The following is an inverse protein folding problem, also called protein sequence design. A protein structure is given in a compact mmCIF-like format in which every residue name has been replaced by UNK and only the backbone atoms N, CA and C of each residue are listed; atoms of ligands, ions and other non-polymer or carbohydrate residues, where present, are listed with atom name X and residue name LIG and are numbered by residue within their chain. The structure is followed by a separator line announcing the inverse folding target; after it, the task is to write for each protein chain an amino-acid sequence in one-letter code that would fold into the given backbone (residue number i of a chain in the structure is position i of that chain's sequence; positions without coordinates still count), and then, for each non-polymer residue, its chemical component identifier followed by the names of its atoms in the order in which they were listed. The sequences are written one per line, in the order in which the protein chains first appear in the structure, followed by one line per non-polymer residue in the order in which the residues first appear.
data_IF_687165862239
#
_entry.id   IF_687165862239
#
_cell.length_a   1.000
_cell.length_b   1.000
_cell.length_c   1.000
_cell.angle_alpha   90.00
_cell.angle_beta   90.00
_cell.angle_gamma   90.00
#
_symmetry.space_group_name_H-M   'P 1'
#
loop_
_entity.id
_entity.type
_entity.pdbx_description
1 polymer ?
#
# COMPACT_ATOMS: atom_id res chain seq x y z
N UNK A 1 -4.84 -26.51 -81.62
CA UNK A 1 -5.05 -25.50 -81.21
C UNK A 1 -5.83 -25.91 -79.89
N UNK A 2 -6.68 -26.57 -79.90
CA UNK A 2 -6.89 -26.87 -78.17
C UNK A 2 -5.85 -27.03 -77.05
N UNK A 3 -4.90 -27.63 -77.52
CA UNK A 3 -3.49 -27.55 -76.63
C UNK A 3 -2.96 -26.44 -76.07
N UNK A 4 -3.41 -25.20 -77.34
CA UNK A 4 -2.61 -23.82 -76.67
C UNK A 4 -3.41 -23.57 -76.16
N UNK A 5 -5.26 -23.77 -75.83
CA UNK A 5 -6.31 -22.78 -75.26
C UNK A 5 -5.46 -23.81 -74.22
N UNK A 6 -5.76 -25.06 -73.97
CA UNK A 6 -5.34 -25.34 -72.20
C UNK A 6 -4.30 -25.21 -71.53
N UNK A 7 -3.34 -24.80 -72.47
CA UNK A 7 -2.03 -24.26 -71.48
C UNK A 7 -2.39 -23.25 -71.24
N UNK A 8 -3.28 -21.92 -72.02
CA UNK A 8 -3.10 -20.75 -70.97
C UNK A 8 -4.20 -20.54 -70.47
N UNK A 9 -5.31 -21.60 -70.30
CA UNK A 9 -5.98 -21.51 -68.89
C UNK A 9 -5.37 -21.74 -67.81
N UNK A 10 -4.26 -22.61 -67.97
CA UNK A 10 -3.25 -22.79 -66.79
C UNK A 10 -2.30 -21.94 -66.20
N UNK A 11 -1.98 -20.96 -67.21
CA UNK A 11 -0.92 -20.23 -66.98
C UNK A 11 -2.00 -19.15 -66.14
N UNK A 12 -3.20 -18.66 -66.76
CA UNK A 12 -4.26 -17.75 -66.34
C UNK A 12 -4.29 -18.14 -64.96
N UNK A 13 -4.62 -19.25 -64.79
CA UNK A 13 -4.92 -20.07 -63.19
C UNK A 13 -3.58 -20.22 -61.90
N UNK A 14 -2.32 -20.28 -62.71
CA UNK A 14 -1.45 -20.13 -61.94
C UNK A 14 -0.94 -18.21 -61.39
N UNK A 15 -1.15 -17.88 -63.05
CA UNK A 15 -1.24 -16.42 -62.10
C UNK A 15 -2.05 -15.46 -61.34
N UNK A 16 -3.76 -16.12 -61.19
CA UNK A 16 -4.81 -15.45 -60.13
C UNK A 16 -4.19 -16.21 -59.22
N UNK A 17 -3.66 -17.69 -58.86
CA UNK A 17 -2.80 -18.04 -57.27
C UNK A 17 -1.63 -17.40 -57.11
N UNK A 18 -0.84 -16.88 -57.91
CA UNK A 18 0.05 -16.17 -56.90
C UNK A 18 -0.21 -15.33 -56.57
N UNK A 19 -1.01 -14.16 -57.19
CA UNK A 19 -1.97 -13.12 -56.89
C UNK A 19 -1.98 -13.19 -55.44
N UNK A 20 -2.94 -14.16 -55.01
CA UNK A 20 -3.43 -14.97 -53.92
C UNK A 20 -2.26 -15.04 -52.90
N UNK A 21 -1.93 -16.08 -52.99
CA UNK A 21 -0.58 -15.97 -52.41
C UNK A 21 0.28 -14.44 -52.02
N UNK A 22 0.44 -14.04 -52.54
CA UNK A 22 1.33 -12.62 -52.40
C UNK A 22 -0.02 -11.61 -51.45
N UNK A 23 -0.69 -11.67 -51.72
CA UNK A 23 -1.63 -10.58 -51.00
C UNK A 23 -1.82 -11.86 -49.39
N UNK A 24 -2.21 -12.52 -49.03
CA UNK A 24 -1.97 -13.65 -48.04
C UNK A 24 -0.67 -13.56 -47.37
N UNK A 25 0.70 -13.63 -47.86
CA UNK A 25 1.87 -13.22 -47.04
C UNK A 25 1.64 -11.47 -46.49
N UNK A 26 1.64 -10.82 -47.83
CA UNK A 26 1.21 -9.65 -47.03
C UNK A 26 0.75 -9.09 -45.95
N UNK A 27 -0.34 -10.33 -45.44
CA UNK A 27 -1.46 -10.40 -44.56
C UNK A 27 -0.67 -10.90 -42.69
N UNK A 28 0.54 -11.20 -42.95
CA UNK A 28 1.02 -12.60 -41.97
C UNK A 28 1.37 -11.54 -40.80
N UNK A 29 2.39 -10.23 -41.55
CA UNK A 29 2.71 -9.71 -40.39
C UNK A 29 1.41 -8.85 -39.06
N UNK A 30 0.25 -8.49 -40.06
CA UNK A 30 -0.96 -7.77 -39.35
C UNK A 30 -1.42 -9.12 -38.49
N UNK A 31 -1.43 -9.96 -39.08
CA UNK A 31 -1.85 -11.72 -37.90
C UNK A 31 -1.42 -11.52 -37.06
N UNK A 32 0.08 -11.70 -37.15
CA UNK A 32 1.23 -11.95 -35.72
C UNK A 32 0.91 -10.43 -34.61
N UNK A 33 1.07 -9.55 -35.40
CA UNK A 33 0.91 -8.22 -34.66
C UNK A 33 -0.22 -8.60 -33.91
N UNK A 34 -1.11 -8.55 -34.06
CA UNK A 34 -2.84 -8.56 -33.47
C UNK A 34 -3.03 -10.11 -32.61
N UNK A 35 -2.09 -11.22 -32.73
CA UNK A 35 -2.32 -12.24 -32.06
C UNK A 35 -0.96 -11.88 -30.84
N UNK A 36 0.02 -11.27 -30.84
CA UNK A 36 0.68 -11.14 -29.73
C UNK A 36 0.48 -9.91 -28.92
N UNK A 37 -0.37 -9.09 -29.54
CA UNK A 37 -1.25 -8.06 -28.52
C UNK A 37 -2.42 -8.43 -27.83
N UNK A 38 -3.00 -9.73 -28.63
CA UNK A 38 -3.94 -10.36 -27.36
C UNK A 38 -3.31 -10.87 -26.46
N UNK A 39 -2.74 -12.18 -27.17
CA UNK A 39 -1.67 -12.92 -25.68
C UNK A 39 -1.29 -11.80 -24.89
N UNK A 40 -0.51 -10.90 -25.15
CA UNK A 40 0.01 -10.11 -23.96
C UNK A 40 -1.29 -9.33 -23.05
N UNK A 41 -2.11 -9.03 -23.64
CA UNK A 41 -3.20 -8.13 -22.73
C UNK A 41 -3.85 -9.59 -22.37
N UNK A 42 -4.31 -10.94 -22.41
CA UNK A 42 -4.64 -11.38 -21.71
C UNK A 42 -3.44 -11.77 -20.36
N UNK A 43 -2.14 -11.86 -20.69
CA UNK A 43 -1.39 -12.19 -19.88
C UNK A 43 -1.66 -11.32 -18.60
N UNK A 44 -1.11 -9.93 -19.30
CA UNK A 44 -1.10 -8.84 -18.15
C UNK A 44 -2.93 -9.05 -17.21
N UNK A 45 -3.91 -9.33 -17.82
CA UNK A 45 -4.94 -9.32 -17.77
C UNK A 45 -5.02 -10.44 -16.51
N UNK A 46 -4.42 -11.77 -16.17
CA UNK A 46 -4.17 -12.98 -15.71
C UNK A 46 -3.74 -12.67 -14.80
N UNK A 47 -2.45 -11.91 -14.48
CA UNK A 47 -1.32 -11.72 -13.35
C UNK A 47 -2.44 -10.04 -12.69
N UNK A 48 -2.85 -9.54 -13.31
CA UNK A 48 -3.27 -8.17 -12.13
C UNK A 48 -4.85 -8.81 -11.60
N UNK A 49 -5.14 -9.73 -12.39
CA UNK A 49 -6.49 -10.32 -11.41
C UNK A 49 -5.76 -11.32 -10.56
N UNK A 50 -4.64 -11.98 -10.44
CA UNK A 50 -3.95 -12.67 -9.82
C UNK A 50 -3.31 -11.54 -7.95
N UNK A 51 -3.03 -10.70 -8.27
CA UNK A 51 -2.26 -9.49 -7.95
C UNK A 51 -3.15 -8.94 -6.84
N UNK A 52 -3.92 -8.17 -7.71
CA UNK A 52 -5.03 -7.31 -7.05
C UNK A 52 -5.80 -7.56 -5.69
N UNK A 53 -5.82 -9.49 -5.50
CA UNK A 53 -6.38 -9.20 -4.11
C UNK A 53 -5.47 -9.80 -3.17
N UNK A 54 -4.44 -10.18 -3.32
CA UNK A 54 -3.54 -10.30 -2.71
C UNK A 54 -2.88 -8.95 -2.20
N UNK A 55 -2.50 -7.69 -2.90
CA UNK A 55 -2.11 -6.58 -2.54
C UNK A 55 -3.36 -5.67 -1.77
N UNK A 56 -4.77 -6.31 -1.55
CA UNK A 56 -5.52 -5.34 -0.94
C UNK A 56 -5.43 -6.76 0.34
N UNK A 57 -5.59 -7.65 0.06
CA UNK A 57 -5.76 -8.65 1.44
C UNK A 57 -4.33 -7.99 2.20
N UNK A 58 -3.56 -7.97 2.05
CA UNK A 58 -1.88 -7.46 2.81
C UNK A 58 -1.91 -6.24 2.92
N UNK A 59 -2.48 -4.92 2.45
CA UNK A 59 -2.78 -3.85 2.67
C UNK A 59 -4.07 -3.45 3.90
N UNK A 60 -5.19 -4.87 4.05
CA UNK A 60 -6.48 -4.46 4.42
C UNK A 60 -5.38 -5.45 6.01
N UNK A 61 -4.84 -6.22 6.08
CA UNK A 61 -4.33 -6.86 7.10
C UNK A 61 -3.06 -6.10 8.13
N UNK A 62 -2.50 -5.09 7.16
CA UNK A 62 -1.60 -4.60 7.77
C UNK A 62 -2.40 -2.88 8.40
N UNK A 63 -2.62 -2.47 7.79
CA UNK A 63 -4.19 -1.31 8.53
C UNK A 63 -4.87 -1.89 9.57
N UNK A 64 -5.19 -3.12 9.70
CA UNK A 64 -6.08 -3.72 11.11
C UNK A 64 -5.18 -3.74 11.88
N UNK A 65 -4.03 -4.34 11.67
CA UNK A 65 -2.82 -4.43 12.60
C UNK A 65 -2.61 -3.48 13.11
N UNK A 66 -1.95 -2.76 12.91
CA UNK A 66 -1.76 -0.84 12.95
C UNK A 66 -2.85 -0.24 13.53
N UNK A 67 -4.05 -0.44 13.03
CA UNK A 67 -5.05 0.23 13.96
C UNK A 67 -5.27 -0.41 15.52
N UNK A 68 -5.29 -1.76 15.37
CA UNK A 68 -5.47 -2.47 16.99
C UNK A 68 -4.38 -1.91 18.16
N UNK A 69 -3.31 -1.47 17.30
CA UNK A 69 -1.95 -1.38 18.15
C UNK A 69 -1.98 -0.34 18.33
N UNK A 70 -2.83 0.51 17.71
CA UNK A 70 -2.12 2.24 17.81
C UNK A 70 -3.77 2.35 19.10
N UNK A 71 -5.14 1.71 19.06
CA UNK A 71 -6.20 1.70 19.45
C UNK A 71 -6.12 1.42 20.74
N UNK A 72 -4.77 -0.04 21.20
CA UNK A 72 -4.60 -0.77 22.44
C UNK A 72 -3.62 0.43 23.26
N UNK A 73 -2.83 0.96 22.64
CA UNK A 73 -2.40 2.37 22.99
C UNK A 73 -2.36 3.35 23.81
N UNK A 74 -3.76 3.82 22.44
CA UNK A 74 -4.53 4.87 23.41
C UNK A 74 -5.75 4.44 24.30
N UNK A 75 -5.83 3.63 24.30
CA UNK A 75 -6.91 3.15 25.63
C UNK A 75 -5.65 2.84 26.53
N UNK A 76 -4.78 2.46 26.81
CA UNK A 76 -4.32 2.07 27.10
C UNK A 76 -3.71 3.81 28.40
N UNK A 77 -3.20 4.56 27.45
CA UNK A 77 -3.14 6.16 27.75
C UNK A 77 -4.39 6.48 28.23
N UNK A 78 -5.53 5.80 27.91
CA UNK A 78 -7.37 6.88 27.88
C UNK A 78 -6.94 6.17 29.11
N UNK A 79 -7.34 5.07 29.73
CA UNK A 79 -7.57 4.45 31.32
C UNK A 79 -6.54 5.23 32.37
N UNK A 80 -5.76 5.23 31.82
CA UNK A 80 -4.36 6.17 32.46
C UNK A 80 -4.65 7.15 33.43
N UNK A 81 -4.77 8.08 32.01
CA UNK A 81 -5.41 9.79 32.52
C UNK A 81 -6.64 9.48 33.11
N UNK A 82 -8.01 8.41 32.93
CA UNK A 82 -8.91 8.28 33.74
C UNK A 82 -8.77 8.13 35.34
N UNK A 83 -7.76 6.97 35.37
CA UNK A 83 -7.51 7.02 36.81
C UNK A 83 -6.99 8.02 37.70
N UNK A 84 -5.48 8.61 37.14
CA UNK A 84 -5.27 10.15 37.53
C UNK A 84 -5.86 10.90 37.67
N UNK A 85 -7.10 11.35 36.87
CA UNK A 85 -8.49 12.28 36.91
C UNK A 85 -8.99 11.78 38.31
N UNK A 86 -9.27 10.57 38.29
CA UNK A 86 -10.44 10.54 39.64
C UNK A 86 -9.56 10.38 40.93
N UNK A 87 -7.95 9.75 40.75
CA UNK A 87 -7.72 10.27 41.83
C UNK A 87 -7.65 11.78 42.58
N UNK A 88 -7.59 12.55 41.57
CA UNK A 88 -8.08 14.09 41.68
C UNK A 88 -9.26 14.30 42.48
N UNK A 89 -10.12 13.97 42.14
CA UNK A 89 -11.36 14.32 42.28
C UNK A 89 -11.91 13.62 43.73
N UNK A 90 -11.38 12.56 43.65
CA UNK A 90 -11.45 11.89 45.44
C UNK A 90 -10.77 13.04 46.24
N UNK A 91 -9.41 13.23 45.99
CA UNK A 91 -8.59 14.58 46.68
C UNK A 91 -9.10 15.79 47.32
N UNK A 92 -9.74 15.75 46.38
CA UNK A 92 -10.80 17.10 46.01
C UNK A 92 -12.35 17.05 47.17
N UNK A 93 -13.09 15.98 47.17
CA UNK A 93 -14.01 15.35 48.04
C UNK A 93 -13.52 15.41 49.05
N UNK A 94 -12.12 14.84 49.49
CA UNK A 94 -11.72 14.54 50.91
C UNK A 94 -11.40 15.80 51.48
N UNK A 95 -10.74 17.10 50.66
CA UNK A 95 -10.29 18.71 51.02
C UNK A 95 -11.29 19.12 51.70
N UNK A 96 -12.80 18.75 50.75
CA UNK A 96 -13.69 19.66 50.81
C UNK A 96 -14.55 19.10 52.48
N UNK A 97 -14.55 17.83 52.27
CA UNK A 97 -15.08 17.11 53.73
C UNK A 97 -14.40 17.25 55.25
N UNK A 98 -12.51 17.93 54.98
CA UNK A 98 -12.57 17.79 56.14
C UNK A 98 -12.33 19.33 56.82
N UNK A 99 -12.70 20.10 55.38
CA UNK A 99 -12.90 21.72 55.74
C UNK A 99 -14.50 21.57 56.35
N UNK A 100 -15.20 21.18 55.84
CA UNK A 100 -16.74 21.27 56.35
C UNK A 100 -16.85 20.63 58.09
N UNK A 101 -16.22 19.58 58.20
CA UNK A 101 -16.11 19.11 59.79
C UNK A 101 -15.68 19.54 60.78
N UNK A 102 -14.62 20.91 60.76
CA UNK A 102 -14.22 21.41 61.76
C UNK A 102 -12.74 20.04 62.45
N UNK A 103 -12.67 19.86 61.61
CA UNK A 103 -11.46 18.34 62.29
C UNK A 103 -10.45 18.93 62.03
N UNK A 104 -9.83 19.94 61.14
CA UNK A 104 -8.88 20.12 60.68
C UNK A 104 -7.87 20.80 62.19
N UNK A 105 -9.09 21.60 63.09
CA UNK A 105 -8.31 22.13 64.33
C UNK A 105 -8.37 21.04 65.85
N UNK A 106 -8.26 19.91 65.41
CA UNK A 106 -8.43 18.66 66.41
C UNK A 106 -7.23 18.07 66.98
N UNK A 107 -6.40 17.93 66.19
CA UNK A 107 -4.74 17.56 66.03
C UNK A 107 -3.92 17.75 64.92
N UNK A 108 -2.40 18.27 65.69
CA UNK A 108 -1.45 18.48 64.65
C UNK A 108 -1.61 17.70 63.38
N UNK A 109 -1.67 16.41 63.39
CA UNK A 109 -1.74 15.07 62.28
C UNK A 109 -2.70 15.67 60.85
N UNK A 110 -3.79 16.22 61.78
CA UNK A 110 -5.04 16.41 60.90
C UNK A 110 -4.90 17.54 60.23
N UNK A 111 -4.17 18.58 60.58
CA UNK A 111 -3.58 19.58 59.79
C UNK A 111 -2.95 19.38 58.71
N UNK A 112 -1.53 18.53 59.55
CA UNK A 112 -0.48 18.18 58.84
C UNK A 112 -1.10 17.40 57.28
N UNK A 113 -2.15 16.46 57.53
CA UNK A 113 -2.91 15.81 56.61
C UNK A 113 -3.77 16.52 55.30
N UNK A 114 -4.16 17.82 55.85
CA UNK A 114 -4.95 18.62 55.19
C UNK A 114 -4.09 19.41 54.33
N UNK A 115 -2.92 20.16 54.68
CA UNK A 115 -1.53 20.60 54.14
C UNK A 115 -0.89 19.93 52.89
N UNK A 116 -1.09 18.71 53.24
CA UNK A 116 -0.24 17.74 52.47
C UNK A 116 -1.10 17.57 51.03
N UNK A 117 -2.51 17.00 51.51
CA UNK A 117 -3.53 16.52 50.57
C UNK A 117 -3.51 18.15 49.66
N UNK A 118 -3.54 19.14 49.98
CA UNK A 118 -3.66 20.47 49.56
C UNK A 118 -2.92 20.82 48.46
N UNK A 119 -1.67 20.35 48.69
CA UNK A 119 -0.07 20.74 48.27
C UNK A 119 0.13 19.49 46.89
N UNK A 120 -0.37 18.46 47.44
CA UNK A 120 -1.20 17.46 46.04
C UNK A 120 -1.61 17.91 45.18
N UNK A 121 -3.11 18.23 45.51
CA UNK A 121 -3.60 18.37 44.59
C UNK A 121 -3.50 19.47 43.70
N UNK A 122 -2.60 21.07 43.85
CA UNK A 122 -2.82 21.60 44.09
C UNK A 122 -1.22 21.29 42.91
N UNK A 123 -0.49 20.66 43.28
CA UNK A 123 0.62 19.96 42.37
C UNK A 123 0.03 19.78 41.24
N UNK A 124 -0.68 18.42 41.22
CA UNK A 124 -1.96 17.66 40.08
C UNK A 124 -2.31 18.53 39.02
N UNK A 125 -2.46 19.52 39.34
CA UNK A 125 -3.36 20.67 38.99
C UNK A 125 -2.56 21.13 38.00
N UNK A 126 -1.20 21.83 38.63
CA UNK A 126 -0.46 22.58 37.75
C UNK A 126 -0.08 21.42 36.41
N UNK A 127 0.16 20.16 37.09
CA UNK A 127 0.41 19.44 35.61
C UNK A 127 -0.21 19.35 34.54
N UNK A 128 -1.60 19.02 35.14
CA UNK A 128 -2.62 18.69 34.11
C UNK A 128 -3.06 20.10 33.43
N UNK A 129 -2.70 21.21 34.10
CA UNK A 129 -3.13 22.76 33.36
C UNK A 129 -2.00 22.96 32.11
N UNK A 130 -0.35 22.37 32.66
CA UNK A 130 0.63 22.37 31.23
C UNK A 130 0.25 21.76 30.05
N UNK A 131 -0.57 20.49 30.56
CA UNK A 131 -0.66 19.64 29.32
C UNK A 131 -1.94 20.18 28.69
N UNK A 132 -3.05 21.07 28.93
CA UNK A 132 -3.97 21.43 28.37
C UNK A 132 -3.45 22.92 27.24
N UNK A 133 -2.54 23.23 27.57
CA UNK A 133 -1.95 24.37 26.80
C UNK A 133 -0.89 23.86 25.61
N UNK A 134 -0.40 22.65 25.68
CA UNK A 134 0.20 21.65 24.70
C UNK A 134 -0.32 21.11 23.87
N UNK A 135 -1.93 21.02 23.99
CA UNK A 135 -2.38 20.45 22.96
C UNK A 135 -2.92 21.17 21.92
N UNK A 136 -2.64 22.68 22.13
CA UNK A 136 -3.11 23.84 21.28
C UNK A 136 -2.18 23.78 20.16
N UNK A 137 -1.13 23.09 20.04
CA UNK A 137 0.23 23.25 19.30
C UNK A 137 0.64 21.72 18.80
N UNK A 138 -0.27 20.82 18.92
CA UNK A 138 0.28 19.61 18.05
C UNK A 138 -0.55 18.80 17.37
N UNK A 139 -1.00 19.66 16.67
CA UNK A 139 -1.51 19.20 14.90
C UNK A 139 -0.43 18.90 14.29
N UNK A 140 0.86 18.00 14.76
CA UNK A 140 2.10 17.80 13.63
C UNK A 140 1.70 16.43 12.48
N UNK A 141 1.29 17.67 11.33
CA UNK A 141 1.00 16.75 10.11
C UNK A 141 1.66 15.25 10.18
N UNK A 142 1.21 13.80 10.39
CA UNK A 142 1.16 12.90 10.54
C UNK A 142 2.12 12.42 9.00
N UNK A 143 3.30 12.53 8.30
CA UNK A 143 4.46 12.65 7.31
C UNK A 143 4.74 10.89 6.92
N UNK A 144 3.05 10.27 6.59
CA UNK A 144 3.36 8.79 6.19
C UNK A 144 3.82 9.41 4.82
N UNK A 145 5.05 9.60 4.64
CA UNK A 145 5.79 9.16 3.44
C UNK A 145 5.50 7.38 3.52
N UNK A 146 4.19 7.61 2.18
CA UNK A 146 4.76 5.91 1.63
C UNK A 146 5.57 5.57 0.73
N UNK A 147 6.89 5.34 1.24
CA UNK A 147 8.04 4.23 0.53
C UNK A 147 7.64 3.20 -0.16
N UNK A 148 6.56 3.90 -1.30
CA UNK A 148 6.96 2.99 -2.48
C UNK A 148 8.57 3.09 -2.95
N UNK A 149 8.80 2.60 -2.52
CA UNK A 149 10.11 1.99 -3.20
C UNK A 149 9.92 0.73 -4.12
N UNK A 150 9.18 1.48 -5.22
CA UNK A 150 9.79 0.79 -6.35
C UNK A 150 11.10 -0.17 -6.87
N UNK A 151 11.26 -0.74 -6.32
CA UNK A 151 12.46 -1.50 -7.22
C UNK A 151 11.66 -1.99 -8.20
N UNK A 152 11.58 -1.80 -9.33
CA UNK A 152 11.14 -2.27 -11.00
C UNK A 152 11.86 -1.54 -11.50
N UNK A 153 13.03 -1.32 -11.93
CA UNK A 153 13.92 -1.74 -13.50
C UNK A 153 13.89 -0.68 -13.97
N UNK A 154 15.47 -0.28 -14.72
CA UNK A 154 15.44 1.56 -15.29
C UNK A 154 14.96 1.38 -16.65
N UNK A 155 14.36 2.51 -16.95
CA UNK A 155 13.96 2.73 -17.83
C UNK A 155 15.27 2.93 -18.41
N UNK A 156 14.59 2.40 -19.72
CA UNK A 156 15.86 2.23 -20.84
C UNK A 156 15.82 3.79 -21.87
N UNK A 157 16.95 4.73 -21.59
CA UNK A 157 16.61 5.60 -22.79
C UNK A 157 16.40 5.33 -24.05
N UNK A 158 15.25 5.24 -24.81
CA UNK A 158 15.45 5.51 -26.54
C UNK A 158 15.73 6.70 -26.77
N UNK A 159 16.76 7.13 -26.52
CA UNK A 159 17.50 8.62 -27.51
C UNK A 159 18.08 7.70 -29.28
N UNK A 160 17.00 8.66 -29.84
CA UNK A 160 17.54 8.18 -31.46
C UNK A 160 19.17 8.51 -32.05
N UNK A 161 19.79 7.41 -32.06
CA UNK A 161 20.98 7.61 -33.43
C UNK A 161 21.32 6.10 -33.75
N UNK A 162 21.53 5.97 -35.18
CA UNK A 162 21.73 4.63 -35.92
C UNK A 162 23.01 3.53 -35.49
N UNK A 163 22.18 2.42 -36.63
CA UNK A 163 23.56 1.11 -36.45
C UNK A 163 23.94 0.69 -35.79
N UNK A 164 24.30 -0.93 -36.40
CA UNK A 164 24.05 -1.94 -35.75
C UNK A 164 25.06 -2.73 -34.90
N UNK A 165 25.57 -3.48 -33.39
CA UNK A 165 25.74 -4.34 -33.06
C UNK A 165 25.67 -5.78 -33.44
N UNK A 166 26.58 -6.47 -34.14
CA UNK A 166 27.06 -7.81 -34.29
C UNK A 166 26.39 -9.12 -33.01
N UNK A 167 25.81 -9.70 -33.72
CA UNK A 167 25.75 -11.11 -32.78
C UNK A 167 26.60 -11.64 -31.81
N UNK A 168 26.08 -11.55 -30.00
CA UNK A 168 26.50 -12.97 -29.24
C UNK A 168 25.49 -13.74 -29.11
N UNK A 169 25.22 -15.38 -29.73
CA UNK A 169 24.27 -15.98 -29.61
C UNK A 169 24.44 -16.44 -27.94
N UNK A 170 23.46 -15.84 -27.30
CA UNK A 170 23.07 -17.49 -26.21
C UNK A 170 21.58 -17.76 -26.27
N UNK A 171 21.16 -18.62 -26.81
CA UNK A 171 19.71 -19.14 -26.93
C UNK A 171 19.03 -19.63 -25.59
N UNK A 172 18.25 -18.65 -24.96
CA UNK A 172 17.44 -19.82 -23.67
C UNK A 172 17.40 -20.60 -23.96
N UNK A 173 17.35 -22.21 -23.77
CA UNK A 173 16.68 -23.19 -23.88
C UNK A 173 14.72 -23.08 -23.42
N UNK A 174 14.31 -22.25 -23.89
CA UNK A 174 12.57 -22.28 -23.93
C UNK A 174 11.77 -23.48 -24.49
N UNK A 175 12.85 -24.06 -25.51
CA UNK A 175 12.22 -25.18 -26.42
C UNK A 175 12.79 -26.66 -25.74
N UNK A 176 12.89 -27.04 -24.73
CA UNK A 176 13.21 -28.74 -24.22
C UNK A 176 11.44 -29.20 -24.10
N UNK A 177 11.18 -29.77 -25.24
CA UNK A 177 10.17 -30.72 -25.72
C UNK A 177 10.27 -31.86 -24.52
N UNK A 178 9.01 -32.20 -23.71
CA UNK A 178 9.03 -33.16 -23.02
C UNK A 178 9.46 -34.81 -23.80
N UNK A 179 10.01 -35.48 -23.01
CA UNK A 179 10.19 -36.94 -23.08
C UNK A 179 9.22 -37.35 -23.10
N UNK A 180 8.50 -38.46 -23.96
CA UNK A 180 7.55 -38.96 -23.80
C UNK A 180 8.21 -40.82 -23.05
N UNK A 181 7.26 -41.26 -22.43
CA UNK A 181 7.48 -42.46 -21.85
C UNK A 181 7.94 -43.87 -23.63
#
# INVERSE_FOLDING_TARGET
FEERLRLLETSFNEYRQTNQVAGAVSAIPGIVHQYMDQQMKEAVKEQVSRILPRVEESVNATLEAEVLTRSSHSSRTSYAVAADLSEMELKKILIDKMEGNKSIQRSDEQRNLYKALVEAYEADKAILDTYGDESAHAEEPVQTTCQMEETLLPMYETGADEQPIVQTSQHPEWFSQPRKP
#
